data_IF_095381993471
#
_entry.id   IF_095381993471
#
_cell.length_a   1.000
_cell.length_b   1.000
_cell.length_c   1.000
_cell.angle_alpha   90.00
_cell.angle_beta   90.00
_cell.angle_gamma   90.00
#
_symmetry.space_group_name_H-M   'P 1'
#
loop_
_entity.id
_entity.type
_entity.pdbx_description
1 polymer ?
#
# COMPACT_ATOMS: atom_id res chain seq x y z
N UNK A 1 9.77 -0.08 1.68
CA UNK A 1 8.57 -0.10 2.04
C UNK A 1 8.18 1.21 2.55
N UNK A 2 7.44 2.13 1.88
CA UNK A 2 7.29 3.39 2.07
C UNK A 2 5.43 3.38 1.94
N UNK A 3 5.01 4.39 2.73
CA UNK A 3 3.65 4.93 2.68
C UNK A 3 3.27 6.25 1.44
N UNK A 4 2.32 5.97 0.64
CA UNK A 4 2.24 7.22 -0.56
C UNK A 4 0.63 6.98 0.63
N UNK A 5 0.30 8.80 0.20
CA UNK A 5 -1.02 8.75 0.57
C UNK A 5 -1.18 9.68 -0.55
N UNK A 6 -2.80 9.46 -0.93
CA UNK A 6 -2.91 10.16 -1.88
C UNK A 6 -3.96 11.84 -1.20
N UNK A 7 -3.60 12.49 -1.08
CA UNK A 7 -3.88 13.46 0.00
C UNK A 7 -5.55 14.46 -0.29
N UNK A 8 -5.80 13.95 -1.78
CA UNK A 8 -6.88 14.58 -2.17
C UNK A 8 -8.10 14.02 -0.92
N UNK A 9 -8.46 15.02 -0.41
CA UNK A 9 -9.16 14.51 0.84
C UNK A 9 -9.69 13.20 1.69
N UNK A 10 -8.01 12.83 1.64
CA UNK A 10 -7.79 12.07 2.65
C UNK A 10 -7.99 12.53 3.93
N UNK A 11 -8.91 12.31 4.88
CA UNK A 11 -9.19 12.12 6.62
C UNK A 11 -8.04 11.66 7.38
N UNK A 12 -7.60 10.34 7.09
CA UNK A 12 -6.67 9.72 8.11
C UNK A 12 -4.64 10.27 8.11
N UNK A 13 -4.53 11.62 7.46
CA UNK A 13 -3.23 11.75 7.13
C UNK A 13 -2.84 11.54 8.85
N UNK A 14 -3.06 12.14 9.40
CA UNK A 14 -2.42 12.11 10.65
C UNK A 14 -2.28 10.94 11.57
N UNK A 15 -3.25 9.59 11.20
CA UNK A 15 -3.30 8.04 11.59
C UNK A 15 -1.95 7.82 10.79
N UNK A 16 -1.93 7.64 9.46
CA UNK A 16 -0.97 7.40 8.90
C UNK A 16 0.69 8.09 9.32
N UNK A 17 0.84 9.37 10.16
CA UNK A 17 1.78 10.02 10.12
C UNK A 17 2.41 9.12 11.71
N UNK A 18 1.50 8.89 12.62
CA UNK A 18 1.62 7.90 13.71
C UNK A 18 2.08 6.92 13.52
N UNK A 19 1.22 6.23 12.64
CA UNK A 19 1.76 5.07 12.35
C UNK A 19 3.70 4.87 11.84
N UNK A 20 3.60 5.67 10.80
CA UNK A 20 4.56 5.76 10.01
C UNK A 20 6.17 6.00 11.21
N UNK A 21 5.67 6.91 12.13
CA UNK A 21 6.62 7.30 13.03
C UNK A 21 7.06 6.35 14.11
N UNK A 22 6.34 5.32 14.40
CA UNK A 22 6.34 4.16 14.89
C UNK A 22 7.12 3.16 14.65
N UNK A 23 6.83 2.70 13.06
CA UNK A 23 7.64 1.48 11.89
C UNK A 23 8.39 2.45 11.65
N UNK A 24 9.11 3.63 11.58
CA UNK A 24 10.11 4.48 11.30
C UNK A 24 10.48 4.52 9.62
N UNK A 25 8.81 4.13 9.22
CA UNK A 25 8.81 4.48 7.70
C UNK A 25 8.49 5.92 6.91
N UNK A 26 9.15 5.72 5.32
CA UNK A 26 8.73 7.00 4.92
C UNK A 26 7.44 7.25 4.11
N UNK A 27 6.95 8.48 4.33
CA UNK A 27 5.91 8.55 3.71
C UNK A 27 5.85 10.12 3.09
N UNK A 28 4.91 9.67 1.82
CA UNK A 28 4.97 10.55 0.69
C UNK A 28 3.49 10.90 0.41
N UNK A 29 3.15 12.54 0.97
CA UNK A 29 1.84 12.84 0.83
C UNK A 29 1.95 13.54 -0.29
N UNK A 30 1.26 13.06 -1.36
CA UNK A 30 0.96 13.28 -2.97
C UNK A 30 -0.32 14.14 -3.03
N UNK A 31 0.05 15.27 -3.47
CA UNK A 31 -0.99 16.41 -4.48
C UNK A 31 -0.77 16.97 -5.44
N UNK A 32 -2.60 17.78 -6.06
CA UNK A 32 -2.26 18.29 -7.18
C UNK A 32 -1.91 19.42 -6.60
N UNK A 33 -2.02 20.28 -5.29
CA UNK A 33 -1.73 21.45 -4.84
C UNK A 33 -1.25 21.36 -3.60
N UNK A 34 -0.08 22.21 -3.22
CA UNK A 34 0.65 22.79 -1.91
C UNK A 34 -0.52 22.03 -0.64
N UNK A 35 -0.16 21.36 0.54
CA UNK A 35 -0.57 21.58 1.45
C UNK A 35 0.47 21.44 2.88
N UNK A 36 0.00 21.74 3.34
CA UNK A 36 1.10 21.74 4.96
C UNK A 36 1.09 20.50 5.68
N UNK A 37 2.47 19.87 5.60
CA UNK A 37 2.68 18.47 6.41
C UNK A 37 3.54 18.88 7.13
N UNK A 38 3.51 17.90 8.63
CA UNK A 38 4.38 17.94 9.48
C UNK A 38 5.74 18.24 9.12
N UNK A 39 6.89 18.75 9.92
CA UNK A 39 8.04 18.89 9.65
C UNK A 39 8.46 17.64 10.15
N UNK A 40 8.94 16.96 9.20
CA UNK A 40 9.60 15.66 10.05
C UNK A 40 10.69 14.82 8.81
N UNK A 41 11.60 14.71 9.17
CA UNK A 41 12.67 13.72 7.92
C UNK A 41 11.89 12.59 7.58
N UNK A 42 10.75 11.60 7.87
CA UNK A 42 9.99 10.79 7.48
C UNK A 42 8.98 11.08 6.29
N UNK A 43 8.38 12.53 6.36
CA UNK A 43 7.10 12.89 5.95
C UNK A 43 7.66 13.74 4.82
N UNK A 44 7.50 13.74 3.28
CA UNK A 44 7.71 14.44 2.26
C UNK A 44 6.23 14.88 1.85
N UNK A 45 6.37 15.95 1.35
CA UNK A 45 5.18 16.56 0.76
C UNK A 45 5.57 16.74 -1.01
N UNK A 46 4.56 15.92 -1.25
CA UNK A 46 5.00 15.95 -3.05
C UNK A 46 3.98 16.68 -3.57
N UNK A 47 4.05 17.67 -4.43
CA UNK A 47 3.07 18.11 -5.37
C UNK A 47 3.78 18.21 -6.85
N UNK A 48 2.37 17.29 -7.32
CA UNK A 48 2.77 17.34 -8.97
C UNK A 48 1.56 18.61 -9.69
N UNK A 49 2.14 18.85 -10.17
CA UNK A 49 1.56 19.70 -11.11
C UNK A 49 0.92 19.39 -12.72
N UNK A 50 -0.29 19.73 -13.24
CA UNK A 50 -0.87 19.51 -14.53
C UNK A 50 -2.19 19.10 -14.26
N UNK A 51 -2.15 17.91 -15.14
CA UNK A 51 -4.01 17.61 -15.30
C UNK A 51 -4.44 17.15 -13.79
N UNK A 52 -5.87 16.65 -13.68
CA UNK A 52 -6.39 16.21 -12.48
C UNK A 52 -6.01 14.60 -12.08
N UNK A 53 -5.73 14.11 -13.07
CA UNK A 53 -5.27 12.53 -12.43
C UNK A 53 -3.38 13.15 -12.33
N UNK A 54 -2.90 13.97 -12.26
CA UNK A 54 -1.35 13.83 -12.01
C UNK A 54 -0.76 13.14 -10.99
N UNK A 55 -1.60 13.67 -9.58
CA UNK A 55 -1.03 13.09 -8.34
C UNK A 55 -1.17 11.56 -8.81
N UNK A 56 -2.30 10.66 -8.88
CA UNK A 56 -2.60 9.37 -9.18
C UNK A 56 -1.50 8.84 -10.44
N UNK A 57 -1.28 9.51 -11.59
CA UNK A 57 -0.17 8.72 -12.46
C UNK A 57 0.71 8.81 -11.61
N UNK A 58 1.47 9.84 -10.95
CA UNK A 58 2.92 9.89 -9.86
C UNK A 58 2.28 8.47 -9.09
N UNK A 59 1.34 8.45 -8.44
CA UNK A 59 1.55 7.73 -7.49
C UNK A 59 1.70 6.14 -8.01
N UNK A 60 1.01 6.12 -8.96
CA UNK A 60 1.14 4.56 -9.86
C UNK A 60 2.13 4.47 -10.19
N UNK A 61 2.84 5.50 -11.29
CA UNK A 61 4.38 5.45 -11.73
C UNK A 61 5.88 5.20 -10.85
N UNK A 62 5.62 5.68 -9.07
CA UNK A 62 6.53 5.27 -8.14
C UNK A 62 6.37 4.58 -7.23
N UNK A 63 5.33 4.23 -7.11
CA UNK A 63 5.03 2.70 -6.08
C UNK A 63 5.29 1.78 -6.58
N UNK A 64 6.43 0.98 -5.38
CA UNK A 64 6.73 -0.68 -5.96
C UNK A 64 5.67 -1.61 -5.36
N UNK A 65 5.60 -3.17 -5.29
CA UNK A 65 5.38 -3.91 -5.09
C UNK A 65 5.21 -4.14 -3.68
N UNK A 66 6.32 -3.97 -2.97
CA UNK A 66 6.30 -3.34 -1.45
C UNK A 66 6.10 -2.02 -0.64
N UNK A 67 5.35 -1.13 -1.30
CA UNK A 67 4.55 0.02 -0.43
C UNK A 67 3.20 0.10 -0.24
N UNK A 68 2.70 0.78 0.18
CA UNK A 68 1.31 0.88 1.04
C UNK A 68 0.82 2.20 0.25
N UNK A 69 -0.11 2.35 -0.48
CA UNK A 69 -1.20 3.50 -1.36
C UNK A 69 -2.42 3.53 -0.23
N UNK A 70 -2.65 4.51 0.41
CA UNK A 70 -3.49 5.25 0.84
C UNK A 70 -4.02 6.06 0.35
N UNK A 71 -5.59 5.42 -0.18
CA UNK A 71 -6.52 6.47 -1.19
C UNK A 71 -8.26 5.92 -1.09
N UNK A 72 -8.93 7.18 -0.96
CA UNK A 72 -10.34 6.95 -1.40
C UNK A 72 -10.33 6.80 -2.76
N UNK A 73 -9.47 6.73 -3.43
CA UNK A 73 -9.86 6.70 -4.86
C UNK A 73 -10.03 5.02 -5.49
N UNK A 74 -11.22 4.77 -5.89
CA UNK A 74 -11.34 3.30 -6.71
C UNK A 74 -10.26 2.64 -7.63
N UNK A 75 -10.65 3.69 -8.67
CA UNK A 75 -9.83 3.96 -9.66
C UNK A 75 -7.85 3.86 -9.87
N UNK A 76 -7.78 4.45 -8.64
CA UNK A 76 -6.20 4.85 -8.15
C UNK A 76 -5.90 2.96 -7.46
N UNK A 77 -7.12 3.00 -6.60
CA UNK A 77 -6.60 1.66 -6.07
C UNK A 77 -6.33 0.81 -6.92
N UNK A 78 -7.31 0.12 -7.80
CA UNK A 78 -7.00 -0.72 -9.30
C UNK A 78 -5.94 -0.47 -9.97
N UNK A 79 -5.34 0.86 -10.77
CA UNK A 79 -4.02 0.89 -10.64
C UNK A 79 -2.82 -0.04 -9.74
N UNK A 80 -3.29 0.70 -8.90
CA UNK A 80 -2.12 0.15 -7.61
C UNK A 80 -2.29 -1.04 -7.00
N UNK A 81 -3.46 -1.83 -7.46
CA UNK A 81 -3.54 -3.26 -7.07
C UNK A 81 -2.75 -4.32 -8.38
N UNK A 82 -3.45 -3.44 -9.71
CA UNK A 82 -2.31 -4.50 -10.73
C UNK A 82 -1.23 -4.21 -10.75
N UNK A 83 -0.67 -3.76 -9.72
CA UNK A 83 0.96 -3.55 -9.73
C UNK A 83 1.31 -4.14 -8.36
N UNK A 84 0.86 -4.76 -8.10
CA UNK A 84 1.09 -5.96 -6.29
C UNK A 84 0.92 -5.00 -5.47
N UNK A 85 0.83 -3.61 -5.91
CA UNK A 85 1.17 -2.34 -4.60
C UNK A 85 0.01 -3.10 -3.23
N UNK A 86 -0.11 -2.95 -2.18
CA UNK A 86 -0.78 -3.22 -0.95
C UNK A 86 -1.73 -1.27 -1.14
N UNK A 87 -3.20 -1.83 -1.15
CA UNK A 87 -3.91 -0.37 -1.11
C UNK A 87 -5.02 -0.33 -0.24
N UNK A 88 -5.31 0.61 0.74
CA UNK A 88 -5.95 0.55 2.10
C UNK A 88 -6.92 1.95 1.97
N UNK A 89 -7.94 2.01 1.83
CA UNK A 89 -9.39 2.70 1.67
C UNK A 89 -8.81 3.51 2.84
N UNK A 90 -9.20 4.61 2.76
CA UNK A 90 -9.45 5.75 3.97
C UNK A 90 -10.46 5.40 4.97
N UNK A 91 -11.62 4.38 4.96
CA UNK A 91 -12.25 3.87 6.17
C UNK A 91 -11.62 2.43 6.75
N UNK A 92 -10.34 1.70 5.94
CA UNK A 92 -9.59 0.74 6.72
C UNK A 92 -10.11 -0.49 5.89
N UNK A 93 -10.85 -0.96 4.70
CA UNK A 93 -10.87 -1.52 3.78
C UNK A 93 -9.96 -1.71 2.80
N UNK A 94 -9.02 -3.09 2.93
CA UNK A 94 -8.13 -3.15 2.19
C UNK A 94 -8.47 -3.74 1.09
N UNK A 95 -8.11 -2.87 -0.50
CA UNK A 95 -7.97 -3.46 -1.70
C UNK A 95 -7.41 -4.35 -2.36
N UNK A 96 -8.09 -5.78 -2.55
CA UNK A 96 -7.28 -6.67 -3.56
C UNK A 96 -7.53 -7.20 -4.40
N UNK A 97 -6.90 -7.95 -5.55
CA UNK A 97 -7.57 -8.29 -7.19
C UNK A 97 -8.40 -9.45 -7.15
N UNK A 98 -8.75 -9.85 -5.57
CA UNK A 98 -10.11 -10.06 -5.68
C UNK A 98 -11.12 -9.73 -5.48
N UNK A 99 -10.94 -8.33 -4.65
CA UNK A 99 -12.01 -7.24 -4.04
C UNK A 99 -12.35 -5.82 -5.31
N UNK A 100 -11.25 -5.51 -6.46
CA UNK A 100 -10.78 -4.27 -6.64
C UNK A 100 -12.31 -4.13 -7.76
N UNK A 101 -12.77 -5.23 -8.59
CA UNK A 101 -13.31 -6.10 -9.80
C UNK A 101 -14.72 -5.30 -9.28
N UNK A 102 -15.19 -5.61 -8.17
CA UNK A 102 -16.20 -5.52 -8.02
C UNK A 102 -16.71 -3.83 -7.04
N UNK A 103 -15.38 -3.58 -6.14
CA UNK A 103 -15.37 -2.05 -6.27
C UNK A 103 -15.54 -1.23 -7.28
N UNK A 104 -15.26 -0.98 -8.55
CA UNK A 104 -14.87 -0.12 -9.62
C UNK A 104 -16.07 -0.60 -10.06
N UNK A 105 -17.09 -1.74 -9.98
CA UNK A 105 -18.54 -1.68 -10.92
C UNK A 105 -19.35 -1.33 -10.04
N UNK A 106 -18.78 -0.95 -8.23
CA UNK A 106 -19.95 -0.64 -7.61
C UNK A 106 -19.92 0.93 -7.82
N UNK A 107 -18.74 1.54 -7.69
CA UNK A 107 -18.55 2.88 -8.29
C UNK A 107 -19.35 3.44 -9.61
N UNK A 108 -19.38 2.67 -10.59
CA UNK A 108 -19.75 3.16 -11.54
C UNK A 108 -21.16 3.16 -11.57
N UNK A 109 -21.85 2.01 -11.33
CA UNK A 109 -23.17 1.65 -10.90
C UNK A 109 -23.88 3.17 -9.41
N UNK A 110 -22.85 3.31 -9.13
CA UNK A 110 -23.31 4.20 -8.25
C UNK A 110 -23.38 6.16 -8.52
N UNK A 111 -22.58 5.51 -9.77
CA UNK A 111 -22.01 7.23 -10.43
C UNK A 111 -23.36 7.18 -11.54
N UNK A 112 -23.82 6.43 -12.36
CA UNK A 112 -24.89 5.73 -12.99
C UNK A 112 -26.34 6.36 -12.35
N UNK A 113 -26.29 6.10 -11.03
CA UNK A 113 -27.51 6.65 -10.16
C UNK A 113 -27.49 7.82 -9.63
N UNK A 114 -26.24 8.38 -9.12
CA UNK A 114 -26.15 9.77 -9.12
C UNK A 114 -26.31 10.33 -10.33
N UNK A 115 -25.88 10.20 -11.32
CA UNK A 115 -26.23 11.24 -12.59
C UNK A 115 -27.90 11.18 -13.88
N UNK A 116 -28.78 10.18 -12.92
CA UNK A 116 -29.95 9.88 -12.92
C UNK A 116 -30.53 10.87 -11.83
N UNK A 117 -30.17 10.85 -11.26
CA UNK A 117 -31.28 11.67 -9.91
C UNK A 117 -31.29 11.06 -8.97
N UNK A 118 -31.29 9.78 -8.85
CA UNK A 118 -31.90 8.21 -8.23
C UNK A 118 -30.86 8.40 -6.88
N UNK A 119 -29.95 9.35 -6.85
CA UNK A 119 -28.70 9.21 -5.35
C UNK A 119 -28.45 10.42 -5.07
N UNK A 120 -28.98 10.89 -3.83
CA UNK A 120 -28.34 12.44 -3.62
C UNK A 120 -27.72 12.08 -2.23
N UNK A 121 -26.85 12.92 -2.24
CA UNK A 121 -25.73 12.97 -0.62
C UNK A 121 -24.30 11.76 -1.42
N UNK A 122 -23.80 13.03 -0.29
CA UNK A 122 -21.90 12.43 -0.52
C UNK A 122 -21.98 11.12 0.23
N UNK A 123 -20.40 9.99 0.33
CA UNK A 123 -20.24 9.20 0.98
C UNK A 123 -20.24 9.74 2.55
N UNK A 124 -20.69 8.30 3.87
CA UNK A 124 -20.98 8.68 5.27
C UNK A 124 -19.53 9.06 5.53
N UNK A 125 -20.08 10.15 6.38
CA UNK A 125 -18.24 10.88 7.14
C UNK A 125 -17.40 9.61 7.60
N UNK A 126 -16.11 10.47 8.03
CA UNK A 126 -15.42 9.08 8.81
C UNK A 126 -15.69 9.33 10.15
N UNK A 127 -15.97 7.80 10.67
CA UNK A 127 -16.07 7.91 11.82
C UNK A 127 -15.11 7.06 13.07
N UNK A 128 -15.47 6.88 14.29
CA UNK A 128 -14.40 6.61 15.32
C UNK A 128 -14.29 4.80 14.83
N UNK A 129 -15.08 4.17 14.31
CA UNK A 129 -14.83 2.85 14.22
C UNK A 129 -14.43 3.18 13.09
N UNK A 130 -14.55 3.32 11.93
CA UNK A 130 -13.62 3.43 10.34
C UNK A 130 -12.22 3.89 10.97
N UNK A 131 -12.43 4.71 11.73
CA UNK A 131 -10.79 5.27 11.66
C UNK A 131 -10.24 3.96 12.75
N UNK A 132 -11.05 3.03 13.61
CA UNK A 132 -10.28 2.38 14.40
C UNK A 132 -10.15 1.03 13.41
N UNK A 133 -10.57 1.03 12.71
CA UNK A 133 -10.36 -0.53 11.33
C UNK A 133 -9.24 0.24 10.56
N UNK A 134 -9.08 1.45 9.70
CA UNK A 134 -8.00 2.12 9.46
C UNK A 134 -6.61 1.91 9.94
N UNK A 135 -6.73 2.10 11.42
CA UNK A 135 -5.55 1.75 12.13
C UNK A 135 -4.97 0.84 12.27
N UNK A 136 -5.96 -0.15 12.23
CA UNK A 136 -5.89 -2.26 12.56
C UNK A 136 -5.43 -2.65 11.30
N UNK A 137 -6.15 -2.56 10.21
CA UNK A 137 -5.80 -2.17 8.60
C UNK A 137 -4.26 -2.41 8.39
N UNK A 138 -4.05 -1.15 8.47
CA UNK A 138 -2.72 0.03 8.31
C UNK A 138 -1.26 -0.97 8.89
N UNK A 139 -1.64 -1.33 10.29
CA UNK A 139 -0.72 -2.18 10.96
C UNK A 139 0.20 -3.48 10.71
N UNK A 140 -1.41 -3.99 10.35
CA UNK A 140 -1.48 -5.65 9.53
C UNK A 140 -0.50 -5.64 8.78
N UNK A 141 -0.88 -4.75 7.41
CA UNK A 141 -0.22 -4.64 6.86
C UNK A 141 1.65 -4.45 6.64
N UNK A 142 1.64 -3.50 7.10
CA UNK A 142 2.84 -3.50 7.88
C UNK A 142 3.40 -4.16 8.51
N UNK A 143 3.02 -4.90 9.05
CA UNK A 143 3.73 -6.28 9.98
C UNK A 143 3.83 -7.58 9.03
N UNK A 144 2.56 -7.58 8.28
CA UNK A 144 2.85 -8.89 7.45
C UNK A 144 3.74 -8.76 6.13
N UNK A 145 4.15 -7.61 6.09
CA UNK A 145 5.49 -7.29 4.98
C UNK A 145 6.71 -7.62 5.37
N UNK A 146 6.71 -6.67 6.90
CA UNK A 146 7.85 -7.19 7.51
C UNK A 146 8.40 -8.34 7.71
N UNK A 147 7.14 -9.14 8.23
CA UNK A 147 7.63 -10.85 8.07
C UNK A 147 7.61 -11.46 6.97
N UNK A 148 7.13 -11.29 6.13
CA UNK A 148 7.63 -11.68 4.70
C UNK A 148 9.04 -11.34 4.31
N UNK A 149 9.86 -10.52 4.33
CA UNK A 149 10.91 -9.97 4.19
C UNK A 149 12.03 -10.67 5.55
N UNK A 150 11.68 -10.92 6.84
CA UNK A 150 12.44 -11.46 7.28
C UNK A 150 12.39 -13.14 7.11
N UNK A 151 10.82 -14.20 6.32
CA UNK A 151 11.22 -14.63 5.93
C UNK A 151 12.36 -15.68 4.94
N UNK A 152 11.92 -14.62 3.84
CA UNK A 152 12.77 -14.45 2.61
C UNK A 152 14.06 -14.44 2.90
N UNK A 153 14.93 -14.10 3.61
CA UNK A 153 16.26 -13.94 4.05
C UNK A 153 16.49 -14.85 5.53
N UNK A 154 15.40 -16.17 5.46
CA UNK A 154 15.95 -17.25 6.20
C UNK A 154 16.59 -18.03 5.25
N UNK A 155 17.97 -18.06 5.33
CA UNK A 155 18.71 -19.13 4.87
C UNK A 155 18.94 -20.50 6.22
N UNK A 156 18.44 -21.66 5.57
CA UNK A 156 18.20 -22.74 6.77
C UNK A 156 19.89 -22.62 7.30
N UNK A 157 20.15 -22.54 8.27
CA UNK A 157 21.48 -23.06 8.96
C UNK A 157 21.22 -25.06 8.46
N UNK A 158 21.99 -25.10 7.50
CA UNK A 158 22.25 -26.92 7.41
C UNK A 158 21.82 -27.70 8.13
N UNK A 159 20.64 -28.45 8.65
CA UNK A 159 20.62 -29.65 9.66
C UNK A 159 21.74 -30.57 9.07
N UNK A 160 22.42 -30.44 10.40
CA UNK A 160 23.90 -31.45 10.32
C UNK A 160 22.53 -32.94 10.53
N UNK A 161 22.18 -33.40 9.34
CA UNK A 161 22.05 -34.59 9.36
C UNK A 161 23.02 -35.38 8.49
N UNK A 162 23.37 -37.32 8.54
CA UNK A 162 24.48 -38.21 8.48
C UNK A 162 24.59 -38.53 7.12
N UNK A 163 23.75 -38.08 5.47
CA UNK A 163 23.82 -38.04 4.38
C UNK A 163 24.87 -37.36 4.06
N UNK A 164 25.89 -36.57 4.30
CA UNK A 164 26.74 -35.97 3.39
C UNK A 164 28.00 -36.85 3.03
N UNK A 165 27.89 -38.48 3.24
CA UNK A 165 29.17 -39.13 2.77
C UNK A 165 28.95 -39.62 1.68
N UNK A 166 28.17 -39.44 0.34
CA UNK A 166 27.94 -40.32 -0.89
C UNK A 166 28.28 -39.23 -1.66
N UNK A 167 28.80 -37.98 -1.66
CA UNK A 167 29.63 -36.84 -2.48
C UNK A 167 31.27 -36.60 -2.45
N UNK A 168 31.80 -37.49 -1.68
CA UNK A 168 33.11 -37.25 -0.76
C UNK A 168 34.31 -38.10 -2.08
N UNK A 169 33.50 -38.86 -2.61
CA UNK A 169 34.74 -39.87 -3.34
C UNK A 169 35.12 -39.52 -4.42
N UNK A 170 34.54 -38.59 -5.30
CA UNK A 170 34.21 -38.26 -6.75
C UNK A 170 35.12 -37.10 -7.34
N UNK A 171 35.66 -36.59 -6.74
CA UNK A 171 36.85 -34.92 -6.51
C UNK A 171 38.50 -35.26 -6.23
N UNK A 172 39.18 -36.42 -6.53
CA UNK A 172 40.13 -36.51 -6.46
C UNK A 172 41.04 -37.56 -7.56
N UNK A 173 40.28 -37.78 -8.71
CA UNK A 173 41.11 -37.96 -9.79
C UNK A 173 40.57 -37.72 -10.92
N UNK A 174 41.39 -36.91 -11.93
CA UNK A 174 41.36 -36.35 -12.79
C UNK A 174 41.60 -34.58 -13.08
N UNK A 175 42.59 -33.83 -12.36
CA UNK A 175 43.45 -33.12 -13.04
C UNK A 175 44.85 -32.90 -12.69
N UNK A 176 45.68 -34.01 -13.04
CA UNK A 176 46.92 -33.49 -14.02
C UNK A 176 46.85 -33.56 -15.16
#
# INVERSE_FOLDING_TARGET
MKIFVDADACPVKDEVYRVAERYKLEVLVVANQWMNVPMSSLIEMKVVSGSFDAADDWIVEQSQANDIVITADILLADRCVKKSVRVIGTKGDEFTEDNIGSAVAGRELMENLRHMGEMRGGPAPMDKKARSRFLSTLDQVIQSRSNGLLNNFYIPKTSTTKESNIFRERASAVAL
#
